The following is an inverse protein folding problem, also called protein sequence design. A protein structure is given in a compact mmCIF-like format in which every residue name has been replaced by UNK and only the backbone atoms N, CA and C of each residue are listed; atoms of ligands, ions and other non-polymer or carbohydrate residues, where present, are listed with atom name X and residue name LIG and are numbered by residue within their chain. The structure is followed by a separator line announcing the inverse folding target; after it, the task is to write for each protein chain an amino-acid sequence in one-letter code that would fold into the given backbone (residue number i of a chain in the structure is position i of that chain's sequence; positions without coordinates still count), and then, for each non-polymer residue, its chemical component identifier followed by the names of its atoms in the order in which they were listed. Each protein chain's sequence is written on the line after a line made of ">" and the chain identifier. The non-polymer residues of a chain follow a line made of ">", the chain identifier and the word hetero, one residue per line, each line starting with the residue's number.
data_IF_856883596308
#
_entry.id   IF_856883596308
#
_cell.length_a   1.000
_cell.length_b   1.000
_cell.length_c   1.000
_cell.angle_alpha   90.00
_cell.angle_beta   90.00
_cell.angle_gamma   90.00
#
_symmetry.space_group_name_H-M   'P 1'
#
loop_
_entity.id
_entity.type
_entity.pdbx_description
1 polymer ?
#
# COMPACT_ATOMS: atom_id res chain seq x y z
N UNK A 1 25.83 27.82 1.47
CA UNK A 1 24.22 27.44 2.19
C UNK A 1 22.94 27.97 1.93
N UNK A 2 22.56 28.02 0.94
CA UNK A 2 20.80 28.65 0.41
C UNK A 2 20.14 29.04 1.36
N UNK A 3 20.03 30.18 1.92
CA UNK A 3 18.53 30.72 2.52
C UNK A 3 17.48 30.24 1.93
N UNK A 4 16.91 29.24 2.92
CA UNK A 4 15.62 28.46 1.91
C UNK A 4 14.74 29.60 2.21
N UNK A 5 13.91 30.36 1.28
CA UNK A 5 12.90 31.43 1.67
C UNK A 5 11.78 30.83 3.14
N UNK A 6 11.62 31.95 3.39
CA UNK A 6 10.60 32.41 4.40
C UNK A 6 9.40 31.14 3.94
N UNK A 7 8.95 32.07 2.48
CA UNK A 7 7.75 31.22 1.83
C UNK A 7 7.74 29.70 1.76
N UNK A 8 8.77 28.94 1.43
CA UNK A 8 8.73 27.56 1.40
C UNK A 8 9.32 26.92 2.61
N UNK A 9 9.71 27.01 3.74
CA UNK A 9 9.60 27.04 5.17
C UNK A 9 7.75 27.34 5.80
N UNK A 10 6.79 27.77 5.11
CA UNK A 10 5.99 27.95 5.91
C UNK A 10 4.86 27.06 4.78
N UNK A 11 5.31 26.87 3.31
CA UNK A 11 4.34 25.85 2.56
C UNK A 11 4.72 24.57 3.01
N UNK A 12 5.95 23.86 3.28
CA UNK A 12 6.18 22.90 3.74
C UNK A 12 5.86 22.54 5.28
N UNK A 13 5.60 23.72 6.32
CA UNK A 13 4.98 22.91 7.76
C UNK A 13 3.45 23.09 7.31
N UNK A 14 2.63 24.14 6.44
CA UNK A 14 1.67 23.66 6.14
C UNK A 14 1.08 22.36 5.53
N UNK A 15 2.19 22.14 4.95
CA UNK A 15 1.81 20.72 4.04
C UNK A 15 2.17 19.49 5.09
N UNK A 16 3.12 19.61 5.66
CA UNK A 16 3.24 18.37 6.86
C UNK A 16 1.83 18.75 8.06
N UNK A 17 1.54 19.19 8.61
CA UNK A 17 -0.10 19.59 8.97
C UNK A 17 -1.05 19.09 8.57
N UNK A 18 -1.52 19.43 6.83
CA UNK A 18 -2.03 19.08 5.94
C UNK A 18 -2.58 17.36 6.11
N UNK A 19 -1.25 16.68 6.24
CA UNK A 19 -0.73 15.69 5.81
C UNK A 19 -0.99 14.53 7.27
N UNK A 20 -0.58 15.05 8.09
CA UNK A 20 -1.07 14.63 9.09
C UNK A 20 -2.57 14.57 9.69
N UNK A 21 -3.38 15.88 9.37
CA UNK A 21 -4.85 15.24 9.15
C UNK A 21 -5.59 14.64 8.36
N UNK A 22 -4.52 14.32 7.27
CA UNK A 22 -5.50 13.28 6.10
C UNK A 22 -5.14 11.89 6.45
N UNK A 23 -4.44 12.29 7.43
CA UNK A 23 -3.76 10.47 8.51
C UNK A 23 -4.53 10.32 9.61
N UNK A 24 -5.42 11.03 10.42
CA UNK A 24 -5.55 11.18 11.79
C UNK A 24 -6.35 9.97 12.12
N UNK A 25 -6.67 8.68 10.80
CA UNK A 25 -7.73 7.79 11.05
C UNK A 25 -6.78 6.44 11.11
N UNK A 26 -5.39 6.77 11.55
CA UNK A 26 -4.14 5.86 11.30
C UNK A 26 -3.93 5.65 12.76
N UNK A 27 -3.72 4.46 13.04
CA UNK A 27 -3.48 4.21 14.40
C UNK A 27 -1.89 5.10 14.90
N UNK A 28 -0.90 5.02 13.77
CA UNK A 28 0.52 5.32 13.77
C UNK A 28 0.39 6.05 12.57
N UNK A 29 1.33 6.84 12.86
CA UNK A 29 1.92 7.39 11.43
C UNK A 29 3.65 8.52 12.06
N UNK A 30 4.54 7.54 11.34
CA UNK A 30 6.17 7.90 11.46
C UNK A 30 6.33 9.39 11.04
N UNK A 31 7.51 9.60 10.80
CA UNK A 31 8.08 11.23 10.79
C UNK A 31 8.13 11.32 9.32
N UNK A 32 7.79 12.30 8.74
CA UNK A 32 7.78 13.01 7.28
C UNK A 32 7.31 12.34 6.61
N UNK A 33 5.67 11.93 6.79
CA UNK A 33 4.99 11.42 5.34
C UNK A 33 4.99 12.94 4.54
N UNK A 34 4.43 12.00 3.12
CA UNK A 34 4.40 13.00 2.08
C UNK A 34 2.74 12.41 1.36
N UNK A 35 2.01 13.10 1.40
CA UNK A 35 0.81 13.14 0.14
C UNK A 35 0.62 14.00 -0.75
N UNK A 36 0.32 13.82 -1.75
CA UNK A 36 0.29 14.61 -3.10
C UNK A 36 -1.61 14.02 -2.69
N UNK A 37 -2.17 14.78 -2.73
CA UNK A 37 -4.05 14.85 -2.87
C UNK A 37 -4.42 14.24 -1.26
N UNK A 38 -5.78 14.27 -1.01
CA UNK A 38 -6.79 13.49 0.19
C UNK A 38 -6.58 12.10 -0.09
N UNK A 39 -5.92 10.91 0.56
CA UNK A 39 -6.49 9.34 0.25
C UNK A 39 -8.10 9.50 1.44
N UNK A 40 -8.35 8.61 0.52
CA UNK A 40 -9.52 7.32 1.39
C UNK A 40 -9.24 7.04 2.73
N UNK A 41 -9.16 7.00 3.56
CA UNK A 41 -8.81 6.35 4.83
C UNK A 41 -10.39 5.74 5.24
N UNK A 42 -9.95 4.27 5.67
CA UNK A 42 -11.13 4.06 6.62
C UNK A 42 -10.97 2.72 7.61
N UNK A 43 -10.49 3.45 8.88
CA UNK A 43 -9.85 2.25 9.85
C UNK A 43 -10.99 1.63 10.51
N UNK A 44 -11.34 0.91 10.43
CA UNK A 44 -12.40 -0.06 11.22
C UNK A 44 -11.44 -1.12 12.09
N UNK A 45 -9.90 -1.70 11.74
CA UNK A 45 -9.18 -2.38 12.33
C UNK A 45 -8.11 -1.52 12.93
N UNK A 46 -6.79 -1.23 12.21
CA UNK A 46 -5.47 -0.76 12.52
C UNK A 46 -4.68 -0.77 11.40
N UNK A 47 -4.35 0.31 11.63
CA UNK A 47 -3.24 0.97 10.28
C UNK A 47 -2.04 1.83 11.10
N UNK A 48 -0.54 1.07 10.79
CA UNK A 48 0.48 2.13 11.37
C UNK A 48 1.02 2.09 10.21
N UNK A 49 1.67 3.35 9.72
CA UNK A 49 2.69 3.76 8.42
C UNK A 49 4.23 4.38 9.03
N UNK A 50 4.97 3.53 8.62
CA UNK A 50 6.44 3.64 9.22
C UNK A 50 7.10 5.47 8.19
N UNK A 51 8.04 5.89 8.67
CA UNK A 51 8.69 7.15 8.49
C UNK A 51 8.74 7.00 7.05
N UNK A 52 8.51 8.63 6.78
CA UNK A 52 8.86 8.51 4.90
C UNK A 52 8.06 7.99 4.28
N UNK A 53 6.92 7.74 4.76
CA UNK A 53 5.99 7.62 3.72
C UNK A 53 5.37 8.22 2.80
N UNK A 54 5.19 8.03 1.60
CA UNK A 54 4.55 8.59 0.48
C UNK A 54 3.55 7.77 -0.15
N UNK A 55 2.85 8.87 -0.53
CA UNK A 55 1.72 8.77 -1.39
C UNK A 55 0.70 9.20 -2.40
N UNK A 56 0.37 9.03 -3.26
CA UNK A 56 -0.43 9.70 -4.19
C UNK A 56 -1.72 10.09 -4.33
N UNK A 57 -2.71 10.70 -4.36
CA UNK A 57 -4.20 10.64 -5.26
C UNK A 57 -4.21 11.60 -5.58
N UNK A 58 -3.63 11.75 -6.56
CA UNK A 58 -4.21 12.79 -7.79
C UNK A 58 -3.19 12.26 -9.16
N UNK A 59 -4.09 12.13 -10.19
CA UNK A 59 -5.36 12.43 -10.29
C UNK A 59 -6.57 11.63 -10.20
N UNK A 60 -6.08 10.66 -9.62
CA UNK A 60 -7.62 9.62 -8.82
C UNK A 60 -6.78 9.04 -7.42
N UNK A 61 -7.84 9.09 -6.56
CA UNK A 61 -8.16 9.07 -5.17
C UNK A 61 -7.13 7.56 -4.84
N UNK A 62 -6.22 7.19 -3.81
CA UNK A 62 -6.07 6.21 -3.60
C UNK A 62 -6.55 5.96 -2.16
N UNK A 63 -6.82 4.33 -1.39
CA UNK A 63 -7.57 4.22 -0.36
C UNK A 63 -6.40 3.12 0.32
N UNK A 64 -6.83 3.01 1.70
CA UNK A 64 -6.42 2.44 2.49
C UNK A 64 -7.34 1.96 3.37
N UNK A 65 -8.01 0.57 3.48
CA UNK A 65 -8.81 0.18 4.64
C UNK A 65 -9.11 -0.74 5.09
N UNK A 66 -9.20 -0.94 6.44
CA UNK A 66 -9.06 -2.07 7.25
C UNK A 66 -10.50 -2.65 7.74
N UNK A 67 -10.84 -4.22 7.68
CA UNK A 67 -12.02 -4.12 8.78
C UNK A 67 -11.44 -4.33 10.17
N UNK A 68 -12.79 -4.84 10.73
CA UNK A 68 -12.79 -4.50 11.85
C UNK A 68 -11.65 -5.34 12.64
N UNK A 69 -10.89 -6.99 12.33
CA UNK A 69 -10.37 -7.47 12.79
C UNK A 69 -9.01 -6.86 11.65
N UNK A 70 -9.15 -5.92 11.04
CA UNK A 70 -7.88 -6.07 9.63
C UNK A 70 -6.85 -5.28 10.55
N UNK A 71 -5.17 -5.10 10.07
CA UNK A 71 -4.29 -5.24 10.64
C UNK A 71 -3.28 -4.82 9.16
N UNK A 72 -3.14 -3.22 8.81
CA UNK A 72 -2.34 -2.43 7.89
C UNK A 72 -1.24 -1.96 8.51
N UNK A 73 0.02 -2.67 8.37
CA UNK A 73 1.57 -2.68 8.33
C UNK A 73 2.17 -2.13 7.10
N UNK A 74 2.37 -0.55 7.15
CA UNK A 74 3.40 0.01 6.24
C UNK A 74 4.69 0.30 6.59
N UNK A 75 5.76 0.06 6.03
CA UNK A 75 7.02 0.35 6.47
C UNK A 75 7.54 1.85 5.95
N UNK A 76 8.86 1.64 6.72
CA UNK A 76 9.14 3.08 6.37
C UNK A 76 9.77 3.12 4.75
N UNK A 77 9.73 4.53 4.75
CA UNK A 77 9.94 4.80 2.54
C UNK A 77 9.16 3.87 2.03
N UNK A 78 8.11 3.54 2.29
CA UNK A 78 7.19 3.10 1.33
C UNK A 78 6.57 4.21 0.42
N UNK A 79 6.39 4.19 -1.05
CA UNK A 79 6.10 4.79 -1.73
C UNK A 79 4.43 4.33 -2.43
N UNK A 80 3.47 4.93 -2.43
CA UNK A 80 2.53 4.49 -3.19
C UNK A 80 1.85 5.61 -4.37
N UNK A 81 1.43 4.65 -5.72
CA UNK A 81 1.16 5.71 -6.60
C UNK A 81 -0.39 5.81 -6.64
N UNK A 82 -0.67 7.27 -7.07
CA UNK A 82 -2.44 7.11 -7.45
C UNK A 82 -3.25 6.18 -7.93
N UNK A 83 -4.71 6.51 -7.49
CA UNK A 83 -5.39 5.08 -7.50
C UNK A 83 -5.45 3.76 -6.74
N UNK A 84 -4.21 3.82 -6.54
CA UNK A 84 -3.98 2.44 -5.36
C UNK A 84 -5.19 2.15 -4.17
N UNK A 85 -5.06 0.39 -4.42
CA UNK A 85 -6.37 -0.08 -3.24
C UNK A 85 -5.71 -0.64 -2.32
N UNK A 86 -5.72 -0.46 -1.12
CA UNK A 86 -4.90 -1.54 -0.04
C UNK A 86 -6.27 -1.32 0.88
N UNK A 87 -6.71 -2.83 0.86
CA UNK A 87 -7.35 -3.33 1.97
C UNK A 87 -6.97 -4.58 2.74
N UNK A 88 -7.00 -4.68 4.36
CA UNK A 88 -6.64 -5.08 5.32
C UNK A 88 -7.50 -5.84 6.00
N UNK A 89 -8.58 -7.48 5.91
CA UNK A 89 -9.46 -7.76 7.09
C UNK A 89 -8.78 -9.12 7.86
N UNK A 90 -7.93 -9.24 7.84
CA UNK A 90 -6.56 -9.89 8.16
C UNK A 90 -5.25 -9.41 8.68
N UNK A 91 -4.80 -9.14 7.65
CA UNK A 91 -2.89 -8.59 8.09
C UNK A 91 -2.56 -8.61 6.84
N UNK A 92 -2.20 -7.38 6.56
CA UNK A 92 -1.11 -6.37 5.19
C UNK A 92 0.00 -6.09 5.54
N UNK A 93 0.87 -6.53 5.24
CA UNK A 93 2.47 -6.07 5.96
C UNK A 93 2.85 -6.08 4.39
N UNK A 94 3.62 -4.16 4.47
CA UNK A 94 4.89 -4.11 3.50
C UNK A 94 5.84 -3.44 4.10
N UNK A 95 6.45 -4.53 3.47
CA UNK A 95 7.88 -4.00 4.45
C UNK A 95 8.67 -2.74 3.62
N UNK A 96 9.54 -2.21 4.57
CA UNK A 96 10.44 -0.81 3.99
C UNK A 96 10.88 -0.85 2.53
N UNK A 97 10.94 0.61 2.02
CA UNK A 97 11.56 0.94 1.05
C UNK A 97 10.65 0.43 -0.51
N UNK A 98 9.47 -0.40 -0.50
CA UNK A 98 8.62 -1.00 -1.03
C UNK A 98 8.28 0.51 -2.29
N UNK A 99 8.06 -0.22 -3.18
CA UNK A 99 7.76 1.10 -4.26
C UNK A 99 6.30 0.56 -5.32
N UNK A 100 4.99 1.09 -5.08
CA UNK A 100 3.51 0.68 -5.52
C UNK A 100 3.61 1.82 -6.28
N UNK A 101 3.28 0.99 -7.85
CA UNK A 101 2.67 1.77 -9.09
C UNK A 101 0.97 2.12 -8.70
N UNK A 102 1.06 3.44 -9.64
CA UNK A 102 -0.61 3.72 -9.56
C UNK A 102 -1.18 2.39 -10.05
N UNK A 103 -2.71 2.35 -9.78
CA UNK A 103 -4.01 1.22 -10.19
C UNK A 103 -3.50 0.10 -9.17
N UNK A 104 -2.60 -0.10 -8.82
CA UNK A 104 -2.32 -1.15 -7.45
C UNK A 104 -3.61 -1.78 -6.66
N UNK A 105 -4.22 -2.96 -7.11
CA UNK A 105 -4.94 -3.48 -6.05
C UNK A 105 -4.31 -4.44 -4.77
N UNK A 106 -4.16 -4.29 -3.55
CA UNK A 106 -4.09 -5.48 -2.17
C UNK A 106 -5.01 -5.88 -1.65
N UNK A 107 -5.33 -6.81 -2.08
CA UNK A 107 -6.52 -7.63 -0.94
C UNK A 107 -6.23 -8.64 -0.75
N UNK A 108 -6.57 -8.69 1.02
CA UNK A 108 -6.36 -10.51 1.75
C UNK A 108 -7.27 -10.94 1.75
N UNK A 109 -8.45 -10.36 1.33
CA UNK A 109 -9.99 -11.10 1.22
C UNK A 109 -10.62 -11.21 0.03
N UNK A 110 -10.91 -12.12 -0.46
CA UNK A 110 -11.77 -12.25 -1.33
C UNK A 110 -13.70 -11.84 -0.97
N UNK A 111 -14.18 -11.03 -1.29
CA UNK A 111 -15.53 -10.58 -0.80
C UNK A 111 -16.17 -11.78 -0.83
N UNK A 112 -16.50 -12.79 -1.54
CA UNK A 112 -17.74 -14.09 -1.78
C UNK A 112 -16.39 -15.23 -2.00
N UNK A 113 -16.87 -16.40 -1.47
CA UNK A 113 -16.42 -17.77 -1.33
C UNK A 113 -17.04 -18.14 -3.15
N UNK A 114 -15.90 -18.74 -3.74
CA UNK A 114 -15.91 -19.51 -5.41
C UNK A 114 -17.25 -19.97 -5.48
N UNK A 115 -17.37 -21.04 -4.38
CA UNK A 115 -18.63 -21.47 -4.69
C UNK A 115 -19.96 -21.67 -4.06
N UNK A 116 -19.75 -20.35 -3.20
CA UNK A 116 -21.01 -20.09 -2.43
C UNK A 116 -21.01 -18.23 -2.16
N UNK A 117 -21.78 -17.88 -3.00
CA UNK A 117 -21.69 -16.57 -3.16
C UNK A 117 -22.57 -15.90 -2.00
N UNK A 118 -23.04 -16.32 -1.28
CA UNK A 118 -23.23 -15.58 -0.02
C UNK A 118 -22.48 -15.89 1.33
N UNK A 119 -21.60 -16.92 1.11
CA UNK A 119 -20.55 -17.46 1.91
C UNK A 119 -19.09 -15.90 2.19
N UNK A 120 -19.07 -15.44 3.41
CA UNK A 120 -17.88 -14.29 3.50
C UNK A 120 -16.48 -15.20 3.26
N UNK A 121 -15.92 -15.24 2.15
CA UNK A 121 -14.65 -15.05 1.71
C UNK A 121 -13.16 -15.19 3.40
N UNK A 122 -12.82 -16.21 3.36
CA UNK A 122 -11.96 -16.16 4.38
C UNK A 122 -10.44 -15.45 4.22
N UNK A 123 -10.39 -14.16 4.82
CA UNK A 123 -9.22 -13.57 4.80
C UNK A 123 -7.75 -14.15 5.63
N UNK A 124 -6.56 -14.15 4.65
CA UNK A 124 -5.37 -14.27 4.39
C UNK A 124 -4.30 -13.63 4.72
N UNK A 125 -3.34 -13.96 5.96
CA UNK A 125 -2.62 -12.68 5.94
C UNK A 125 -1.95 -12.77 4.78
N UNK A 126 -0.90 -11.48 3.84
CA UNK A 126 -0.01 -10.84 3.32
C UNK A 126 1.05 -10.17 3.80
N UNK A 127 2.25 -10.82 2.88
CA UNK A 127 3.49 -10.33 3.36
C UNK A 127 4.02 -9.94 2.12
N UNK A 128 4.62 -8.49 1.92
CA UNK A 128 5.20 -8.11 0.50
C UNK A 128 6.48 -7.51 1.15
N UNK A 129 7.62 -8.22 0.64
CA UNK A 129 8.73 -8.05 1.38
C UNK A 129 9.33 -6.36 1.61
N UNK A 130 10.67 -6.11 1.41
CA UNK A 130 11.05 -5.05 2.05
C UNK A 130 11.91 -4.55 0.06
N UNK A 131 12.02 -3.85 0.07
CA UNK A 131 12.74 -3.09 -1.44
C UNK A 131 11.90 -3.57 -2.63
N UNK A 132 10.59 -4.03 -2.75
CA UNK A 132 9.50 -4.32 -3.84
C UNK A 132 9.54 -3.43 -4.72
N UNK A 133 9.55 -3.95 -5.87
CA UNK A 133 8.71 -2.57 -6.92
C UNK A 133 7.65 -3.24 -7.39
N UNK A 134 6.81 -3.40 -7.56
CA UNK A 134 5.11 -2.99 -8.03
C UNK A 134 4.98 -2.58 -9.07
N UNK A 135 4.60 -2.58 -10.37
CA UNK A 135 4.44 -1.98 -11.73
C UNK A 135 2.76 -1.96 -11.61
N UNK A 136 2.52 -0.85 -12.08
CA UNK A 136 1.21 -0.34 -12.59
C UNK A 136 0.28 -1.47 -12.83
N UNK A 137 -1.23 -1.38 -11.90
CA UNK A 137 -2.28 -2.26 -12.66
C UNK A 137 -1.91 -3.41 -12.51
N UNK A 138 -0.96 -3.34 -11.06
CA UNK A 138 -0.71 -5.17 -10.71
C UNK A 138 -1.99 -5.28 -9.37
N UNK A 139 -2.93 -6.42 -9.36
CA UNK A 139 -3.40 -6.84 -8.68
C UNK A 139 -2.83 -8.23 -7.56
N UNK A 140 -3.04 -7.93 -6.21
CA UNK A 140 -2.23 -8.77 -5.41
C UNK A 140 -2.98 -9.74 -4.59
N UNK A 141 -3.53 -10.87 -4.99
CA UNK A 141 -4.71 -11.48 -4.29
C UNK A 141 -4.46 -11.89 -3.30
N UNK A 142 -5.43 -12.64 -2.58
CA UNK A 142 -5.57 -13.34 -1.04
C UNK A 142 -4.15 -14.42 -0.68
N UNK A 143 -3.47 -14.44 0.11
CA UNK A 143 -2.20 -15.11 0.52
C UNK A 143 -1.11 -15.53 -0.45
N UNK A 144 -1.43 -14.24 -1.17
CA UNK A 144 -0.21 -14.00 -2.09
C UNK A 144 1.17 -13.58 -0.97
N UNK A 145 2.00 -13.82 -1.11
CA UNK A 145 3.76 -13.35 -0.39
C UNK A 145 4.79 -13.01 -1.46
N UNK A 146 5.09 -11.66 -1.40
CA UNK A 146 6.13 -11.35 -1.91
C UNK A 146 7.20 -10.79 -1.87
N UNK A 147 8.58 -11.83 -1.75
CA UNK A 147 9.77 -11.83 -1.29
C UNK A 147 10.41 -10.31 -1.40
N UNK A 148 11.50 -10.50 -0.85
CA UNK A 148 12.30 -8.83 -0.41
C UNK A 148 12.79 -8.34 -2.20
N UNK A 149 13.30 -7.64 -2.54
CA UNK A 149 13.68 -7.00 -3.49
C UNK A 149 13.25 -7.57 -5.12
N UNK A 150 11.81 -8.07 -4.72
CA UNK A 150 11.12 -8.88 -6.16
C UNK A 150 10.70 -7.39 -6.91
N UNK A 151 10.71 -7.77 -8.46
CA UNK A 151 10.00 -7.12 -9.19
C UNK A 151 8.87 -7.41 -9.68
N UNK A 152 7.51 -6.75 -9.84
CA UNK A 152 6.20 -7.22 -10.48
C UNK A 152 6.41 -6.54 -11.28
N UNK A 153 5.95 -6.99 -12.39
CA UNK A 153 5.66 -6.26 -13.66
C UNK A 153 4.56 -5.68 -13.89
N UNK A 154 4.13 -4.22 -14.84
CA UNK A 154 2.63 -3.87 -14.90
C UNK A 154 1.98 -5.04 -15.44
N UNK A 155 0.53 -4.62 -15.35
CA UNK A 155 -0.64 -6.06 -15.64
C UNK A 155 -0.40 -7.03 -14.64
N UNK A 156 0.23 -7.17 -13.96
CA UNK A 156 -0.10 -8.56 -13.32
C UNK A 156 -0.91 -9.06 -12.69
N UNK A 157 -0.91 -10.43 -12.31
CA UNK A 157 -2.01 -10.79 -10.76
C UNK A 157 -0.68 -11.45 -10.34
N UNK A 158 -0.90 -11.82 -8.91
CA UNK A 158 0.06 -12.09 -7.39
C UNK A 158 -1.22 -13.07 -7.28
N UNK A 159 -1.17 -14.39 -7.49
CA UNK A 159 -1.87 -15.07 -7.04
C UNK A 159 -1.27 -16.17 -5.91
N UNK A 160 0.21 -16.22 -5.89
CA UNK A 160 0.98 -17.17 -5.36
C UNK A 160 2.47 -16.59 -4.38
N UNK A 161 2.49 -17.32 -4.18
CA UNK A 161 4.44 -17.11 -3.58
C UNK A 161 5.40 -16.85 -4.24
N UNK A 162 5.92 -15.65 -4.22
CA UNK A 162 7.42 -15.02 -5.51
C UNK A 162 7.91 -14.98 -4.84
N UNK A 163 9.16 -15.54 -5.35
CA UNK A 163 10.57 -15.33 -4.33
C UNK A 163 11.52 -14.13 -4.05
N UNK A 164 12.66 -14.03 -3.30
CA UNK A 164 13.01 -12.81 -3.32
C UNK A 164 13.81 -12.69 -4.35
N UNK A 165 13.96 -10.97 -4.90
CA UNK A 165 15.14 -10.66 -6.02
C UNK A 165 14.73 -11.46 -7.19
N UNK A 166 13.40 -11.57 -7.44
CA UNK A 166 12.89 -12.31 -9.03
C UNK A 166 11.81 -11.50 -9.42
N UNK A 167 12.48 -10.89 -10.82
CA UNK A 167 10.81 -10.53 -11.58
C UNK A 167 10.30 -11.49 -11.86
N UNK A 168 8.90 -10.76 -11.85
CA UNK A 168 7.82 -11.46 -11.94
C UNK A 168 6.86 -11.12 -12.61
N UNK A 169 5.82 -11.69 -13.75
CA UNK A 169 4.64 -10.65 -14.76
C UNK A 169 3.49 -11.82 -15.42
N UNK A 170 2.76 -11.36 -15.70
CA UNK A 170 1.77 -12.28 -16.48
C UNK A 170 0.51 -12.56 -15.24
N UNK A 171 -0.47 -13.10 -16.01
CA UNK A 171 -2.00 -13.50 -15.35
C UNK A 171 -2.48 -14.82 -15.53
N UNK A 172 -1.83 -15.68 -14.49
CA UNK A 172 -0.99 -15.37 -12.91
C UNK A 172 0.81 -14.86 -13.34
N UNK A 173 1.09 -14.44 -12.29
CA UNK A 173 2.43 -13.66 -12.44
C UNK A 173 2.89 -15.00 -12.35
N UNK A 174 4.39 -15.28 -12.60
CA UNK A 174 5.09 -16.34 -12.97
C UNK A 174 7.01 -15.48 -12.82
N UNK A 175 7.78 -15.93 -12.21
CA UNK A 175 9.04 -15.59 -12.16
C UNK A 175 9.64 -16.04 -13.08
N UNK A 176 10.67 -14.94 -14.14
CA UNK A 176 11.59 -15.37 -14.92
C UNK A 176 12.65 -15.86 -14.97
#
# INVERSE_FOLDING_TARGET
>A
MTARSLFSVCAELLDARRTRLWLHDCDRVGVEPRLHGRPAIESLGRIEIGDQFSMSSLPLRSSLNTGARGFLEIGSGVSIGHGASIAAHAHVAIGDGTVIGPFVMILDIDFHETNDHDARGVAKPRRIGRGVRIGSNVVILRGATIGDGAIIGPNSVVSRVLPPRRHASGVPARPD
#
